data_IF_390580384381
#
_entry.id   IF_390580384381
#
_cell.length_a   1.000
_cell.length_b   1.000
_cell.length_c   1.000
_cell.angle_alpha   90.00
_cell.angle_beta   90.00
_cell.angle_gamma   90.00
#
_symmetry.space_group_name_H-M   'P 1'
#
loop_
_entity.id
_entity.type
_entity.pdbx_description
1 polymer ?
#
# COMPACT_ATOMS: atom_id res chain seq x y z
N UNK A 1 -2.94 21.39 -16.73
CA UNK A 1 -1.53 21.35 -16.86
C UNK A 1 -0.71 20.66 -16.76
N UNK A 2 0.38 20.62 -17.43
CA UNK A 2 1.01 19.51 -17.77
C UNK A 2 2.13 19.27 -16.92
N UNK A 3 2.74 18.51 -15.91
CA UNK A 3 2.90 18.63 -14.55
C UNK A 3 4.44 17.85 -14.86
N UNK A 4 4.27 16.69 -15.84
CA UNK A 4 5.33 15.64 -15.20
C UNK A 4 5.68 15.13 -17.09
N UNK A 5 6.61 14.65 -17.52
CA UNK A 5 6.97 14.77 -18.87
C UNK A 5 6.03 13.19 -19.44
N UNK A 6 6.45 13.03 -20.53
CA UNK A 6 6.09 11.55 -21.08
C UNK A 6 6.01 10.01 -20.93
N UNK A 7 7.82 10.42 -20.31
CA UNK A 7 8.54 9.28 -19.63
C UNK A 7 8.57 9.02 -18.69
N UNK A 8 8.26 10.18 -17.21
CA UNK A 8 8.22 9.81 -16.53
C UNK A 8 7.00 9.37 -15.99
N UNK A 9 5.80 9.66 -16.73
CA UNK A 9 4.31 9.44 -15.85
C UNK A 9 4.25 8.05 -16.93
N UNK A 10 4.88 7.10 -17.30
CA UNK A 10 4.71 5.86 -17.87
C UNK A 10 5.46 5.15 -16.92
N UNK A 11 6.41 5.79 -16.19
CA UNK A 11 7.31 4.60 -15.30
C UNK A 11 6.19 4.70 -14.40
N UNK A 12 5.65 6.05 -13.78
CA UNK A 12 5.08 6.12 -12.61
C UNK A 12 3.53 5.23 -12.76
N UNK A 13 3.24 5.04 -14.18
CA UNK A 13 1.95 4.33 -13.82
C UNK A 13 2.54 3.23 -13.66
N UNK A 14 3.56 2.19 -14.45
CA UNK A 14 4.46 0.87 -14.43
C UNK A 14 4.40 0.50 -12.74
N UNK A 15 5.19 1.37 -11.96
CA UNK A 15 5.08 1.75 -10.34
C UNK A 15 3.69 1.28 -9.98
N UNK A 16 2.62 2.33 -9.73
CA UNK A 16 1.75 2.58 -9.21
C UNK A 16 0.59 0.75 -9.70
N UNK A 17 0.73 0.43 -10.40
CA UNK A 17 0.26 -0.68 -11.00
C UNK A 17 0.85 -2.20 -9.72
N UNK A 18 1.60 -2.02 -9.90
CA UNK A 18 3.10 -2.99 -9.46
C UNK A 18 2.65 -3.20 -7.76
N UNK A 19 2.71 -1.48 -6.96
CA UNK A 19 2.41 -1.23 -5.40
C UNK A 19 1.30 -1.72 -5.40
N UNK A 20 -0.02 -1.57 -6.38
CA UNK A 20 -0.68 -1.92 -5.89
C UNK A 20 -1.10 -3.13 -5.89
N UNK A 21 -0.72 -3.89 -6.71
CA UNK A 21 -1.45 -5.69 -6.60
C UNK A 21 -0.10 -5.89 -5.43
N UNK A 22 1.27 -5.58 -4.89
CA UNK A 22 1.69 -6.20 -4.08
C UNK A 22 0.92 -5.74 -2.64
N UNK A 23 0.81 -4.46 -2.19
CA UNK A 23 -0.06 -3.94 -1.33
C UNK A 23 -1.47 -4.69 -1.05
N UNK A 24 -2.14 -4.75 -2.07
CA UNK A 24 -3.25 -5.68 -2.14
C UNK A 24 -3.63 -6.98 -1.35
N UNK A 25 -2.04 -7.71 -2.01
CA UNK A 25 -1.75 -9.27 -1.34
C UNK A 25 -1.32 -8.84 -0.10
N UNK A 26 -0.51 -8.23 0.39
CA UNK A 26 -0.25 -8.25 1.85
C UNK A 26 -1.18 -7.51 2.76
N UNK A 27 -2.45 -6.81 2.13
CA UNK A 27 -3.78 -6.38 2.85
C UNK A 27 -4.42 -7.65 3.21
N UNK A 28 -4.70 -8.08 2.05
CA UNK A 28 -5.07 -9.36 2.71
C UNK A 28 -4.63 -10.51 3.73
N UNK A 29 -3.33 -10.78 3.30
CA UNK A 29 -2.88 -11.91 4.40
C UNK A 29 -2.56 -11.42 5.58
N UNK A 30 -2.25 -9.98 5.86
CA UNK A 30 -2.35 -8.99 7.01
C UNK A 30 -4.14 -9.24 7.92
N UNK A 31 -4.54 -9.64 7.15
CA UNK A 31 -6.40 -9.08 7.53
C UNK A 31 -6.73 -10.69 8.07
N UNK A 32 -5.68 -12.00 7.08
CA UNK A 32 -5.97 -12.82 7.80
C UNK A 32 -4.98 -13.57 8.58
N UNK A 33 -4.50 -12.44 9.10
CA UNK A 33 -3.35 -12.86 10.75
C UNK A 33 -2.77 -13.83 10.33
N UNK A 34 -2.03 -13.85 9.20
CA UNK A 34 -0.60 -14.37 8.68
C UNK A 34 0.40 -14.74 9.48
N UNK A 35 1.04 -15.67 9.93
CA UNK A 35 2.06 -16.03 11.03
C UNK A 35 3.35 -15.24 10.21
N UNK A 36 3.34 -15.62 8.76
CA UNK A 36 4.57 -14.71 7.55
C UNK A 36 4.62 -13.42 8.34
N UNK A 37 3.92 -12.81 9.08
CA UNK A 37 4.28 -11.30 8.95
C UNK A 37 4.41 -10.91 10.40
N UNK A 38 4.74 -11.74 11.27
CA UNK A 38 4.49 -12.16 12.77
C UNK A 38 5.58 -11.26 13.59
N UNK A 39 6.85 -10.97 12.42
CA UNK A 39 8.07 -10.66 13.07
C UNK A 39 7.91 -9.91 12.50
N UNK A 40 7.31 -9.31 11.03
CA UNK A 40 7.66 -7.44 10.35
C UNK A 40 6.59 -6.80 11.30
N UNK A 41 5.85 -7.49 12.05
CA UNK A 41 4.97 -6.58 12.97
C UNK A 41 5.51 -5.87 14.44
N UNK A 42 7.08 -6.57 14.82
CA UNK A 42 7.77 -6.85 15.78
C UNK A 42 6.52 -7.07 16.95
N UNK A 43 6.18 -8.41 17.31
CA UNK A 43 5.44 -8.31 17.96
C UNK A 43 5.92 -9.38 19.02
N UNK A 44 7.09 -8.45 19.65
CA UNK A 44 7.91 -8.37 21.08
C UNK A 44 6.94 -8.02 21.78
N UNK A 45 7.13 -8.97 23.26
CA UNK A 45 7.04 -8.57 24.70
C UNK A 45 7.57 -7.21 24.86
N UNK A 46 7.31 -5.81 24.46
CA UNK A 46 7.49 -4.99 24.88
C UNK A 46 7.65 -4.10 26.03
N UNK A 47 7.01 -5.39 27.00
CA UNK A 47 7.28 -5.24 28.65
C UNK A 47 7.49 -6.73 29.04
N UNK A 48 8.60 -6.45 29.46
CA UNK A 48 9.05 -8.05 30.92
C UNK A 48 7.91 -8.13 31.54
N UNK A 49 6.38 -7.54 31.24
CA UNK A 49 5.65 -7.76 32.53
C UNK A 49 4.21 -8.33 32.17
N UNK A 50 4.31 -8.67 31.13
CA UNK A 50 2.77 -9.46 30.68
C UNK A 50 2.99 -11.03 30.60
N UNK A 51 2.64 -11.10 31.83
CA UNK A 51 2.36 -12.35 32.38
C UNK A 51 1.29 -13.29 31.54
N UNK A 52 0.39 -12.62 30.92
CA UNK A 52 -1.25 -13.00 30.45
C UNK A 52 -1.11 -13.61 28.90
N UNK A 53 -0.85 -14.53 28.82
CA UNK A 53 -0.63 -15.02 27.25
C UNK A 53 -1.90 -14.11 26.62
N UNK A 54 -3.27 -14.28 26.85
CA UNK A 54 -4.14 -13.73 26.43
C UNK A 54 -4.54 -11.62 25.92
N UNK A 55 -3.05 -11.00 26.72
CA UNK A 55 -3.17 -9.59 26.28
C UNK A 55 -2.80 -9.62 25.31
N UNK A 56 -1.28 -10.50 25.17
CA UNK A 56 -0.48 -10.13 24.38
C UNK A 56 -1.27 -11.40 22.84
N UNK A 57 -1.83 -12.10 22.99
CA UNK A 57 -2.79 -11.85 21.56
C UNK A 57 -3.42 -11.03 20.91
N UNK A 58 -4.23 -10.55 22.05
CA UNK A 58 -5.33 -9.01 21.84
C UNK A 58 -4.35 -7.96 20.94
N UNK A 59 -2.99 -8.14 21.68
CA UNK A 59 -2.10 -6.76 21.19
C UNK A 59 -2.25 -6.77 19.82
N UNK A 60 -1.46 -8.60 19.58
CA UNK A 60 -0.91 -8.53 18.50
C UNK A 60 -1.90 -8.58 17.08
N UNK A 61 -3.39 -9.03 17.43
CA UNK A 61 -4.83 -8.81 16.27
C UNK A 61 -4.82 -6.98 16.28
N UNK A 62 -4.57 -6.35 16.98
CA UNK A 62 -4.88 -4.94 17.10
C UNK A 62 -3.56 -4.53 16.23
N UNK A 63 -2.19 -5.17 15.77
CA UNK A 63 -1.01 -4.76 15.35
C UNK A 63 -1.74 -5.09 14.22
N UNK A 64 -1.82 -6.00 13.78
CA UNK A 64 -2.54 -6.66 12.51
C UNK A 64 -3.37 -5.91 11.67
N UNK A 65 -4.57 -5.61 12.48
CA UNK A 65 -5.43 -5.04 11.99
C UNK A 65 -4.89 -3.41 11.46
N UNK A 66 -4.45 -2.55 12.43
CA UNK A 66 -3.50 -1.56 12.12
C UNK A 66 -3.02 -1.86 10.64
N UNK A 67 -1.83 -2.43 10.32
CA UNK A 67 -1.30 -2.73 9.85
C UNK A 67 -2.21 -3.05 7.89
N UNK A 68 -2.85 -3.81 8.44
CA UNK A 68 -3.79 -3.60 6.99
C UNK A 68 -4.73 -2.94 6.86
N UNK A 69 -5.19 -2.18 7.76
CA UNK A 69 -5.80 -0.46 7.66
C UNK A 69 -4.36 0.21 6.45
N UNK A 70 -3.94 0.81 7.30
CA UNK A 70 -2.37 1.36 6.43
C UNK A 70 -2.33 0.94 4.78
N UNK A 71 -2.13 -0.75 4.93
CA UNK A 71 -2.10 -0.70 3.51
C UNK A 71 -2.79 -0.99 2.85
N UNK A 72 -4.15 -1.12 3.32
CA UNK A 72 -5.60 -0.45 1.94
C UNK A 72 -5.51 0.63 2.17
N UNK A 73 -5.48 1.77 2.76
CA UNK A 73 -5.02 3.31 2.89
C UNK A 73 -3.91 3.43 1.83
N UNK A 74 -2.92 2.95 1.63
CA UNK A 74 -1.52 2.91 0.81
C UNK A 74 -2.26 2.48 -1.02
N UNK A 75 -2.98 1.22 -0.86
CA UNK A 75 -3.64 0.90 -2.17
C UNK A 75 -4.19 2.21 -2.80
N UNK A 76 -5.33 2.76 -1.91
CA UNK A 76 -6.02 3.59 -2.62
C UNK A 76 -5.88 5.11 -2.76
N UNK A 77 -4.04 5.54 -1.81
CA UNK A 77 -3.56 6.64 -2.83
C UNK A 77 -2.80 6.28 -3.94
N UNK A 78 -2.37 5.10 -4.22
CA UNK A 78 -1.77 4.33 -5.62
C UNK A 78 -2.55 4.29 -6.63
N UNK A 79 -4.13 4.07 -6.27
CA UNK A 79 -4.77 4.15 -7.35
C UNK A 79 -5.30 5.69 -7.81
N UNK A 80 -5.23 6.34 -6.72
CA UNK A 80 -5.14 7.82 -7.21
C UNK A 80 -4.34 8.23 -8.00
N UNK A 81 -3.00 7.91 -7.51
CA UNK A 81 -1.77 8.28 -8.21
C UNK A 81 -1.71 7.95 -9.99
N UNK A 82 -2.27 6.61 -9.93
CA UNK A 82 -2.54 5.96 -11.17
C UNK A 82 -3.39 6.70 -12.22
N UNK A 83 -4.50 7.24 -11.09
CA UNK A 83 -5.60 7.86 -12.24
C UNK A 83 -5.30 9.42 -12.68
N UNK A 84 -4.31 9.74 -11.72
CA UNK A 84 -3.76 11.00 -12.58
C UNK A 84 -2.53 11.20 -13.18
N UNK A 85 -1.59 9.65 -13.22
CA UNK A 85 -0.47 9.78 -13.53
C UNK A 85 -1.46 9.35 -15.51
N UNK A 86 -2.38 8.67 -15.91
CA UNK A 86 -2.92 8.54 -16.90
C UNK A 86 -3.84 9.31 -17.75
N UNK A 87 -4.38 10.47 -16.47
CA UNK A 87 -4.65 11.55 -17.19
C UNK A 87 -3.88 12.56 -17.92
N UNK A 88 -2.59 12.72 -17.14
CA UNK A 88 -1.63 13.55 -17.36
C UNK A 88 -0.58 12.79 -18.71
N UNK A 89 -0.73 11.41 -19.17
CA UNK A 89 -0.31 10.96 -19.93
C UNK A 89 -1.27 10.88 -21.52
N UNK A 90 -2.21 11.51 -20.71
CA UNK A 90 -3.62 11.20 -21.89
C UNK A 90 -3.22 12.64 -22.45
N UNK A 91 -3.25 13.67 -21.87
CA UNK A 91 -3.80 15.03 -22.15
C UNK A 91 -1.95 15.10 -23.16
N UNK A 92 -0.51 14.74 -22.60
CA UNK A 92 0.54 14.60 -23.30
C UNK A 92 0.30 13.81 -24.50
N UNK A 93 -0.44 12.97 -25.12
CA UNK A 93 -0.80 12.46 -26.03
C UNK A 93 -1.14 13.50 -26.82
N UNK A 94 -2.67 14.01 -26.67
CA UNK A 94 -2.95 15.00 -27.26
C UNK A 94 -2.11 16.56 -27.96
N UNK A 95 -1.77 16.50 -26.86
CA UNK A 95 -0.92 17.46 -26.93
C UNK A 95 0.36 17.52 -28.57
N UNK A 96 1.26 15.81 -28.35
CA UNK A 96 1.78 15.72 -29.49
C UNK A 96 1.24 15.10 -30.51
N UNK A 97 -0.28 15.01 -30.79
CA UNK A 97 -1.13 14.64 -31.99
C UNK A 97 -1.34 15.95 -32.50
N UNK A 98 -1.66 16.70 -32.40
CA UNK A 98 -1.86 18.52 -32.41
C UNK A 98 -3.30 18.70 -33.25
N UNK A 99 -4.37 17.85 -31.95
CA UNK A 99 -5.72 18.27 -32.18
C UNK A 99 -6.31 19.54 -31.22
#
# INVERSE_FOLDING_TARGET
>A
MIVCGKRLSICCSFLSIWAIIMLTLMGILLYSHALAFAEDLEIEPRSSKITDRKILISEAYSKYENAAHNCWIAVCLYIITLALSLHQYYLNRKVQYGL
#
